data_IF_276999857326
#
_entry.id   IF_276999857326
#
_cell.length_a   1.000
_cell.length_b   1.000
_cell.length_c   1.000
_cell.angle_alpha   90.00
_cell.angle_beta   90.00
_cell.angle_gamma   90.00
#
_symmetry.space_group_name_H-M   'P 1'
#
loop_
_entity.id
_entity.type
_entity.pdbx_description
1 polymer ?
#
# COMPACT_ATOMS: atom_id res chain seq x y z
N UNK A 1 -10.42 -41.84 48.66
CA UNK A 1 -9.92 -41.80 47.68
C UNK A 1 -10.64 -41.29 46.39
N UNK A 2 -10.47 -39.52 46.04
CA UNK A 2 -10.76 -39.01 44.68
C UNK A 2 -10.15 -39.04 43.89
N UNK A 3 -10.42 -39.79 42.79
CA UNK A 3 -9.42 -40.20 41.44
C UNK A 3 -9.22 -38.72 41.17
N UNK A 4 -8.48 -38.13 40.59
CA UNK A 4 -7.83 -37.22 39.91
C UNK A 4 -8.35 -37.21 38.39
N UNK A 5 -8.84 -36.49 37.99
CA UNK A 5 -9.35 -36.22 36.67
C UNK A 5 -8.05 -35.82 36.09
N UNK A 6 -7.73 -36.93 34.93
CA UNK A 6 -6.81 -36.68 34.10
C UNK A 6 -6.99 -35.61 32.82
N UNK A 7 -6.44 -34.37 32.67
CA UNK A 7 -6.06 -33.40 32.14
C UNK A 7 -5.11 -33.49 31.32
N UNK A 8 -5.68 -34.35 30.27
CA UNK A 8 -5.22 -34.50 28.49
C UNK A 8 -4.00 -33.34 28.45
N UNK A 9 -2.76 -32.91 28.39
CA UNK A 9 -1.89 -32.39 28.04
C UNK A 9 -2.16 -32.31 26.45
N UNK A 10 -2.76 -31.70 25.68
CA UNK A 10 -2.95 -31.36 24.79
C UNK A 10 -1.29 -30.52 24.35
N UNK A 11 -0.64 -30.94 23.47
CA UNK A 11 0.34 -30.56 23.62
C UNK A 11 0.89 -29.37 23.11
N UNK A 12 1.52 -28.25 23.72
CA UNK A 12 1.24 -26.94 22.46
C UNK A 12 1.82 -26.73 21.30
N UNK A 13 2.11 -27.91 20.47
CA UNK A 13 2.09 -27.64 19.57
C UNK A 13 1.08 -28.35 18.81
N UNK A 14 0.00 -28.72 19.17
CA UNK A 14 -1.03 -29.58 18.63
C UNK A 14 -2.12 -28.17 18.87
N UNK A 15 -1.52 -27.66 19.75
CA UNK A 15 -2.87 -26.61 19.98
C UNK A 15 -2.58 -25.33 18.79
N UNK A 16 -1.05 -25.48 18.84
CA UNK A 16 -0.71 -24.67 17.54
C UNK A 16 -1.27 -24.70 16.20
N UNK A 17 -0.94 -26.06 15.86
CA UNK A 17 -1.71 -27.11 14.37
C UNK A 17 -3.77 -27.08 14.46
N UNK A 18 -3.66 -27.10 15.52
CA UNK A 18 -5.38 -26.75 15.25
C UNK A 18 -5.88 -25.27 15.61
N UNK A 19 -4.92 -24.27 15.72
CA UNK A 19 -5.82 -23.32 15.77
C UNK A 19 -4.68 -22.03 14.31
N UNK A 20 -4.51 -23.11 13.22
CA UNK A 20 -4.52 -22.39 11.98
C UNK A 20 -5.72 -22.26 11.62
N UNK A 21 -6.20 -21.03 11.34
CA UNK A 21 -7.06 -20.71 10.50
C UNK A 21 -6.93 -21.51 9.20
N UNK A 22 -7.65 -22.50 8.48
CA UNK A 22 -7.43 -22.93 6.92
C UNK A 22 -7.87 -21.59 6.21
N UNK A 23 -6.35 -21.24 6.15
CA UNK A 23 -6.31 -20.25 4.89
C UNK A 23 -6.78 -20.24 3.48
N UNK A 24 -7.52 -20.66 2.75
CA UNK A 24 -7.50 -21.01 1.57
C UNK A 24 -7.52 -20.09 0.75
N UNK A 25 -6.60 -19.51 0.96
CA UNK A 25 -6.13 -18.42 -0.31
C UNK A 25 -5.25 -18.82 -1.14
N UNK A 26 -5.16 -19.12 -2.37
CA UNK A 26 -4.18 -19.49 -3.63
C UNK A 26 -3.72 -18.30 -4.00
N UNK A 27 -2.87 -18.48 -5.06
CA UNK A 27 -2.21 -16.90 -5.94
C UNK A 27 -3.06 -17.42 -7.01
N UNK A 28 -3.45 -16.45 -7.91
CA UNK A 28 -3.86 -16.74 -9.50
C UNK A 28 -2.96 -17.52 -9.79
N UNK A 29 -3.23 -18.51 -10.50
CA UNK A 29 -3.15 -19.34 -11.97
C UNK A 29 -2.58 -18.85 -13.51
N UNK A 30 -3.91 -17.45 -12.84
CA UNK A 30 -4.33 -17.14 -14.48
C UNK A 30 -3.54 -15.68 -14.42
N UNK A 31 -2.83 -15.37 -15.82
CA UNK A 31 -2.56 -13.75 -16.35
C UNK A 31 -3.23 -13.50 -16.80
N UNK A 32 -4.66 -12.42 -16.88
CA UNK A 32 -5.21 -12.11 -17.95
C UNK A 32 -4.91 -11.13 -18.76
N UNK A 33 -5.66 -11.03 -19.77
CA UNK A 33 -5.36 -9.80 -20.61
C UNK A 33 -6.31 -8.62 -20.29
N UNK A 34 -5.63 -7.61 -19.32
CA UNK A 34 -6.91 -6.41 -19.01
C UNK A 34 -7.03 -5.24 -19.78
N UNK A 35 -6.70 -5.12 -21.49
CA UNK A 35 -6.61 -4.49 -21.90
C UNK A 35 -8.10 -3.38 -22.80
N UNK A 36 -8.96 -4.64 -22.04
CA UNK A 36 -9.88 -4.52 -23.00
C UNK A 36 -11.38 -3.82 -21.45
N UNK A 37 -10.21 -3.47 -20.31
CA UNK A 37 -10.90 -3.25 -18.87
C UNK A 37 -11.20 -1.92 -18.82
N UNK A 38 -11.95 -1.04 -18.54
CA UNK A 38 -12.43 0.45 -18.35
C UNK A 38 -11.36 1.08 -17.72
N UNK A 39 -11.01 0.12 -16.34
CA UNK A 39 -9.90 0.87 -15.48
C UNK A 39 -9.28 -0.43 -14.82
N UNK A 40 -7.86 -0.13 -14.48
CA UNK A 40 -6.73 -0.61 -13.86
C UNK A 40 -6.36 -0.62 -12.93
N UNK A 41 -7.38 -1.22 -11.48
CA UNK A 41 -6.49 -0.95 -9.87
C UNK A 41 -5.23 -1.51 -10.28
N UNK A 42 -4.32 -0.97 -9.06
CA UNK A 42 -3.04 -1.51 -8.69
C UNK A 42 -2.61 -1.09 -7.39
N UNK A 43 -2.25 -1.99 -6.41
CA UNK A 43 -1.58 -1.82 -5.19
C UNK A 43 -0.56 -2.83 -5.27
N UNK A 44 0.82 -2.30 -5.01
CA UNK A 44 1.39 -2.74 -4.33
C UNK A 44 2.00 -2.87 -2.61
N UNK A 45 2.37 -4.50 -2.64
CA UNK A 45 3.21 -4.92 -1.44
C UNK A 45 4.49 -4.20 -1.17
N UNK A 46 4.80 -4.04 -0.36
CA UNK A 46 6.65 -3.76 -0.61
C UNK A 46 7.07 -3.79 0.67
N UNK A 47 8.73 -4.23 0.96
CA UNK A 47 9.54 -3.78 2.05
C UNK A 47 9.87 -2.93 1.62
N UNK A 48 10.14 -1.87 2.73
CA UNK A 48 10.19 -0.37 2.93
C UNK A 48 10.85 -0.13 4.30
N UNK A 49 11.88 -0.50 4.49
CA UNK A 49 12.56 -0.33 5.80
C UNK A 49 12.87 0.59 6.57
N UNK A 50 12.77 1.91 5.31
CA UNK A 50 13.10 3.49 6.37
C UNK A 50 11.94 4.26 5.85
N UNK A 51 10.75 3.49 5.29
CA UNK A 51 9.68 4.40 5.08
C UNK A 51 9.49 5.62 5.77
N UNK A 52 8.95 5.16 7.23
CA UNK A 52 9.01 5.97 8.60
C UNK A 52 10.01 7.44 8.57
N UNK A 53 11.35 7.06 8.35
CA UNK A 53 11.83 7.86 8.68
C UNK A 53 12.93 8.64 7.72
N UNK A 54 12.76 7.81 6.24
CA UNK A 54 13.71 8.49 5.36
C UNK A 54 12.77 8.71 4.20
N UNK A 55 11.23 8.48 4.25
CA UNK A 55 10.45 8.62 2.95
C UNK A 55 10.53 7.11 2.03
N UNK A 56 9.82 7.19 1.23
CA UNK A 56 9.52 6.12 0.13
C UNK A 56 11.01 5.52 -0.18
N UNK A 57 11.20 4.16 -0.23
CA UNK A 57 12.59 3.93 -0.58
C UNK A 57 13.19 3.40 -1.68
N UNK A 58 12.05 3.60 -2.73
CA UNK A 58 12.23 3.34 -4.25
C UNK A 58 13.12 4.45 -4.91
N UNK A 59 13.92 5.87 -4.32
CA UNK A 59 14.46 6.85 -4.73
C UNK A 59 15.87 6.15 -4.03
N UNK A 60 16.04 5.75 -3.06
CA UNK A 60 16.89 5.10 -2.36
C UNK A 60 17.56 3.72 -2.71
N UNK A 61 16.72 3.17 -3.71
CA UNK A 61 17.34 1.70 -3.71
C UNK A 61 17.23 0.61 -2.05
N UNK A 62 16.87 1.41 -1.35
CA UNK A 62 16.64 0.24 0.02
C UNK A 62 15.24 -0.62 0.49
N UNK A 63 14.73 -1.14 -0.12
CA UNK A 63 13.70 -1.78 -0.56
C UNK A 63 13.35 -2.70 -1.92
N UNK A 64 12.47 -2.89 -1.63
CA UNK A 64 11.38 -3.65 -3.07
C UNK A 64 10.29 -4.03 -3.07
N UNK A 65 9.62 -4.54 -4.14
CA UNK A 65 8.29 -5.20 -4.32
C UNK A 65 7.99 -6.30 -3.88
N UNK A 66 7.78 -6.73 -3.04
CA UNK A 66 7.02 -7.90 -2.57
C UNK A 66 6.17 -9.01 -3.45
N UNK A 67 4.52 -8.19 -3.97
CA UNK A 67 3.89 -8.63 -4.33
C UNK A 67 2.89 -7.34 -5.42
N UNK A 68 2.06 -8.10 -6.26
CA UNK A 68 1.11 -6.88 -6.97
C UNK A 68 -0.07 -7.41 -7.08
N UNK A 69 -0.76 -6.89 -6.52
CA UNK A 69 -2.53 -6.74 -6.60
C UNK A 69 -3.29 -5.89 -7.56
N UNK A 70 -3.71 -6.14 -8.25
CA UNK A 70 -4.86 -5.86 -9.35
C UNK A 70 -6.23 -6.16 -9.48
N UNK A 71 -7.12 -5.61 -9.96
CA UNK A 71 -8.76 -5.26 -9.83
C UNK A 71 -8.72 -4.31 -11.35
N UNK A 72 -9.32 -5.28 -12.21
CA UNK A 72 -10.22 -4.91 -13.34
C UNK A 72 -10.98 -5.36 -13.55
N UNK A 73 -12.30 -4.55 -13.62
CA UNK A 73 -13.74 -5.19 -13.81
C UNK A 73 -14.24 -6.13 -12.37
N UNK A 74 -14.34 -7.32 -12.59
CA UNK A 74 -14.69 -8.32 -12.25
C UNK A 74 -13.23 -9.36 -11.64
N UNK A 75 -12.29 -9.08 -12.17
CA UNK A 75 -10.91 -9.77 -12.07
C UNK A 75 -10.43 -8.86 -10.65
N UNK A 76 -9.83 -9.91 -9.65
CA UNK A 76 -9.13 -9.03 -8.38
C UNK A 76 -8.05 -10.77 -8.90
N UNK A 77 -7.06 -9.82 -8.32
CA UNK A 77 -5.75 -11.16 -8.48
C UNK A 77 -4.51 -10.65 -7.41
N UNK A 78 -3.55 -11.26 -6.13
CA UNK A 78 -2.26 -10.70 -6.03
C UNK A 78 -1.78 -11.65 -6.44
N UNK A 79 -0.09 -11.18 -7.07
CA UNK A 79 0.86 -11.98 -7.65
C UNK A 79 2.10 -12.14 -6.40
N UNK A 80 1.82 -12.74 -5.82
CA UNK A 80 3.26 -12.53 -4.93
C UNK A 80 4.54 -12.92 -5.77
N UNK A 81 5.60 -12.45 -5.21
CA UNK A 81 6.88 -12.74 -5.52
C UNK A 81 8.29 -12.78 -4.71
N UNK A 82 8.50 -11.95 -3.58
CA UNK A 82 9.32 -11.77 -2.92
C UNK A 82 9.18 -11.89 -1.33
N UNK A 83 8.24 -12.52 -1.17
CA UNK A 83 7.87 -13.43 0.46
C UNK A 83 8.51 -13.75 1.17
N UNK A 84 9.17 -13.39 2.15
CA UNK A 84 10.41 -14.44 2.63
C UNK A 84 9.76 -15.78 3.30
N UNK A 85 8.41 -15.93 3.67
CA UNK A 85 7.60 -17.11 4.17
C UNK A 85 7.32 -17.99 3.26
N UNK A 86 7.38 -17.69 1.67
CA UNK A 86 6.94 -18.59 0.52
C UNK A 86 5.85 -17.92 0.41
N UNK A 87 5.57 -18.77 -1.09
CA UNK A 87 4.36 -18.59 -1.69
C UNK A 87 4.33 -17.56 -2.87
N UNK A 88 5.34 -17.78 -3.21
CA UNK A 88 6.43 -16.66 -4.82
C UNK A 88 6.02 -17.53 -5.84
N UNK A 89 5.15 -16.92 -6.75
CA UNK A 89 5.20 -16.90 -8.06
C UNK A 89 6.54 -16.19 -8.82
N UNK A 90 6.95 -17.15 -9.86
CA UNK A 90 8.05 -16.56 -10.38
C UNK A 90 7.98 -15.20 -11.03
N UNK A 91 9.16 -14.61 -10.50
CA UNK A 91 9.07 -13.08 -10.74
C UNK A 91 8.83 -12.51 -12.04
N UNK A 92 10.16 -13.22 -12.49
CA UNK A 92 9.96 -12.61 -14.53
C UNK A 92 8.82 -12.80 -15.06
N UNK A 93 7.94 -13.79 -14.82
CA UNK A 93 6.49 -13.85 -15.47
C UNK A 93 5.73 -12.71 -15.13
N UNK A 94 5.19 -12.86 -13.53
CA UNK A 94 4.68 -11.53 -12.86
C UNK A 94 4.82 -9.98 -13.44
N UNK A 95 6.23 -9.87 -13.38
CA UNK A 95 6.68 -8.87 -13.63
C UNK A 95 6.30 -8.37 -15.71
N UNK A 96 6.59 -9.76 -16.24
CA UNK A 96 6.44 -9.30 -17.55
C UNK A 96 4.95 -9.15 -17.94
N UNK A 97 4.29 -9.34 -17.51
CA UNK A 97 2.81 -9.53 -17.80
C UNK A 97 2.31 -8.31 -17.01
N UNK A 98 2.74 -7.81 -16.35
CA UNK A 98 2.09 -6.33 -15.34
C UNK A 98 2.83 -5.38 -16.46
N UNK A 99 4.55 -5.80 -16.88
CA UNK A 99 4.35 -4.24 -18.05
C UNK A 99 3.81 -4.16 -18.93
N UNK A 100 3.13 -5.58 -19.56
CA UNK A 100 2.22 -5.06 -20.79
C UNK A 100 0.61 -4.58 -20.14
N UNK A 101 0.35 -4.86 -19.33
CA UNK A 101 -0.84 -4.53 -18.32
C UNK A 101 -1.07 -3.16 -18.52
N UNK A 102 0.61 -2.42 -17.60
CA UNK A 102 0.86 -1.01 -17.58
C UNK A 102 1.08 -0.15 -18.51
N UNK A 103 1.45 -0.62 -19.57
CA UNK A 103 1.37 0.00 -21.06
C UNK A 103 0.26 0.18 -21.73
N UNK A 104 -0.65 0.30 -21.43
CA UNK A 104 -1.93 0.64 -21.57
C UNK A 104 -2.69 2.36 -21.85
N UNK A 105 -2.38 3.48 -22.88
CA UNK A 105 -2.47 4.53 -22.86
C UNK A 105 -3.60 5.13 -22.69
N UNK A 106 -4.53 4.08 -22.92
CA UNK A 106 -5.96 3.99 -22.95
C UNK A 106 -6.59 4.01 -21.84
N UNK A 107 -6.39 3.02 -21.09
CA UNK A 107 -6.83 2.66 -19.66
C UNK A 107 -6.13 3.27 -18.75
N UNK A 108 -7.02 4.12 -17.72
CA UNK A 108 -6.42 4.42 -16.87
C UNK A 108 -6.39 3.78 -15.57
N UNK A 109 -5.03 4.46 -15.06
CA UNK A 109 -4.88 3.32 -13.48
C UNK A 109 -5.26 4.11 -12.70
N UNK A 110 -5.75 2.96 -11.58
CA UNK A 110 -6.27 3.71 -10.31
C UNK A 110 -5.55 3.34 -9.71
N UNK A 111 -4.89 4.46 -8.42
CA UNK A 111 -4.34 4.11 -6.95
C UNK A 111 -5.05 4.40 -5.68
N UNK A 112 -4.37 4.12 -4.88
CA UNK A 112 -4.39 4.96 -3.51
C UNK A 112 -3.62 5.15 -3.00
N UNK A 113 -3.00 6.94 -3.02
CA UNK A 113 -1.70 7.08 -2.71
C UNK A 113 -0.95 6.69 -3.85
N UNK A 114 -1.56 6.85 -4.84
CA UNK A 114 -0.13 6.65 -6.20
C UNK A 114 1.07 7.13 -6.28
N UNK A 115 1.64 7.97 -6.00
CA UNK A 115 2.99 8.63 -5.74
C UNK A 115 3.47 7.45 -4.98
N UNK A 116 3.14 6.54 -4.23
CA UNK A 116 3.89 5.36 -3.68
C UNK A 116 4.46 3.76 -4.50
N UNK A 117 3.17 3.92 -4.87
CA UNK A 117 3.16 2.38 -6.10
C UNK A 117 3.72 2.77 -7.04
N UNK A 118 3.51 4.26 -7.55
CA UNK A 118 3.88 4.33 -9.39
C UNK A 118 5.77 4.70 -9.17
N UNK A 119 6.12 4.92 -7.63
CA UNK A 119 7.26 5.27 -7.64
C UNK A 119 8.14 3.75 -7.46
N UNK A 120 7.42 2.45 -6.87
CA UNK A 120 7.88 1.07 -7.09
C UNK A 120 8.10 0.68 -8.18
N UNK A 121 6.98 0.71 -9.10
CA UNK A 121 6.84 0.64 -10.00
C UNK A 121 7.85 1.34 -11.45
N UNK A 122 8.36 2.58 -11.17
CA UNK A 122 9.64 3.22 -11.85
C UNK A 122 11.15 2.40 -11.19
N UNK A 123 11.24 2.35 -10.15
CA UNK A 123 12.03 1.58 -9.19
C UNK A 123 12.25 0.19 -10.07
N UNK A 124 11.53 -0.56 -10.14
CA UNK A 124 10.80 -1.92 -11.19
C UNK A 124 10.86 -2.08 -13.27
N UNK A 125 11.40 -1.02 -13.34
CA UNK A 125 11.23 -0.47 -14.88
C UNK A 125 9.78 -0.69 -15.29
N UNK A 126 8.97 -0.76 -14.72
CA UNK A 126 7.58 -0.77 -15.20
C UNK A 126 6.96 0.83 -15.68
N UNK A 127 6.64 0.49 -16.86
CA UNK A 127 5.98 1.64 -17.84
C UNK A 127 4.54 1.83 -17.08
N UNK A 128 4.49 3.20 -16.78
CA UNK A 128 2.57 3.40 -16.40
C UNK A 128 2.39 4.48 -17.30
N UNK A 129 1.61 4.05 -18.32
CA UNK A 129 0.89 4.56 -19.46
C UNK A 129 -0.47 5.30 -18.92
N UNK A 130 -0.88 5.92 -20.00
CA UNK A 130 -2.11 6.72 -19.55
C UNK A 130 -2.46 7.52 -18.53
N UNK A 131 -4.23 7.85 -18.28
CA UNK A 131 -3.94 8.38 -16.83
C UNK A 131 -3.67 8.16 -16.31
N UNK A 132 -3.37 8.92 -14.85
CA UNK A 132 -3.44 7.90 -13.32
C UNK A 132 -4.29 8.65 -12.99
N UNK A 133 -4.82 7.94 -12.15
CA UNK A 133 -6.16 8.54 -10.76
C UNK A 133 -6.02 8.32 -9.88
N UNK A 134 -6.05 9.03 -8.81
CA UNK A 134 -5.83 8.77 -7.21
C UNK A 134 -6.85 9.08 -6.13
N UNK A 135 -7.45 8.18 -5.40
CA UNK A 135 -8.67 8.33 -5.19
C UNK A 135 -8.14 8.90 -3.49
N UNK A 136 -7.04 8.96 -3.03
CA UNK A 136 -6.62 9.84 -2.21
C UNK A 136 -6.56 11.46 -2.48
N UNK A 137 -6.63 11.77 -3.86
CA UNK A 137 -6.69 12.85 -4.32
C UNK A 137 -8.11 13.64 -4.84
N UNK A 138 -8.85 12.45 -5.21
CA UNK A 138 -10.35 12.70 -5.36
C UNK A 138 -10.83 12.48 -3.98
N UNK A 139 -10.64 12.18 -2.67
CA UNK A 139 -11.28 12.54 -1.56
C UNK A 139 -11.69 13.51 -0.90
N UNK A 140 -10.40 14.63 -0.77
CA UNK A 140 -10.24 16.15 -0.70
C UNK A 140 -10.76 16.97 -1.30
N UNK A 141 -10.97 16.46 -2.46
CA UNK A 141 -11.95 17.75 -3.41
C UNK A 141 -13.82 17.04 -3.04
N UNK A 142 -13.75 16.34 -2.95
CA UNK A 142 -15.63 15.65 -2.53
C UNK A 142 -15.79 16.28 -1.44
N UNK A 143 -15.06 15.75 -0.39
CA UNK A 143 -15.12 16.66 1.11
C UNK A 143 -13.62 16.09 1.86
N UNK A 144 -13.60 18.16 1.73
CA UNK A 144 -12.04 18.54 2.78
C UNK A 144 -12.40 17.98 4.09
N UNK A 145 -13.83 17.98 4.58
CA UNK A 145 -13.82 17.97 6.13
C UNK A 145 -13.66 16.76 6.72
N UNK A 146 -13.07 15.54 5.85
CA UNK A 146 -13.20 14.74 6.66
C UNK A 146 -12.08 14.43 7.21
N UNK A 147 -12.04 13.65 8.47
CA UNK A 147 -10.92 13.04 9.40
C UNK A 147 -9.86 12.03 8.80
N UNK A 148 -10.11 11.22 7.91
CA UNK A 148 -8.93 10.69 7.53
C UNK A 148 -9.31 10.14 6.23
N UNK A 149 -8.37 10.22 4.96
CA UNK A 149 -8.37 9.94 3.77
C UNK A 149 -8.00 8.58 3.61
N UNK A 150 -7.45 7.84 4.60
CA UNK A 150 -7.27 6.24 4.69
C UNK A 150 -8.03 5.66 3.45
N UNK A 151 -7.59 4.49 2.93
CA UNK A 151 -8.44 3.51 2.10
C UNK A 151 -9.72 2.67 3.08
N UNK A 152 -9.19 2.47 4.38
CA UNK A 152 -10.08 1.96 5.12
C UNK A 152 -11.40 3.27 5.62
N UNK A 153 -11.06 4.11 5.94
CA UNK A 153 -11.69 5.13 6.12
C UNK A 153 -12.93 5.48 5.25
N UNK A 154 -12.45 5.75 4.34
CA UNK A 154 -13.10 5.73 2.71
C UNK A 154 -13.63 4.71 2.13
N UNK A 155 -13.44 3.62 2.40
CA UNK A 155 -14.36 2.12 1.85
C UNK A 155 -15.11 1.93 2.85
N UNK A 156 -15.02 2.29 4.08
CA UNK A 156 -16.01 2.23 5.35
C UNK A 156 -17.40 3.00 5.00
N UNK A 157 -16.68 4.29 4.75
CA UNK A 157 -17.80 5.92 4.83
C UNK A 157 -18.67 5.69 3.39
N UNK A 158 -17.79 5.47 2.10
CA UNK A 158 -18.36 5.36 1.29
C UNK A 158 -18.89 4.28 0.66
N UNK A 159 -18.40 3.27 1.27
CA UNK A 159 -18.93 1.76 0.45
C UNK A 159 -19.69 0.75 1.59
N UNK A 160 -19.60 1.28 2.84
CA UNK A 160 -19.89 0.31 3.96
C UNK A 160 -19.13 -1.40 4.26
N UNK A 161 -17.84 -1.24 3.39
CA UNK A 161 -16.90 -2.20 3.20
C UNK A 161 -15.61 -1.58 4.36
N UNK A 162 -15.41 -2.65 5.16
CA UNK A 162 -14.02 -2.40 5.97
C UNK A 162 -13.27 -3.54 5.70
N UNK A 163 -11.61 -3.18 6.02
CA UNK A 163 -11.18 -4.15 5.50
C UNK A 163 -10.34 -5.64 6.46
N UNK A 164 -10.48 -6.68 5.87
CA UNK A 164 -10.28 -7.60 6.70
C UNK A 164 -8.37 -7.66 7.26
N UNK A 165 -7.96 -7.29 8.18
CA UNK A 165 -6.49 -7.65 8.58
C UNK A 165 -6.92 -8.92 9.27
N UNK A 166 -7.95 -9.36 10.05
CA UNK A 166 -7.84 -10.29 10.35
C UNK A 166 -6.71 -11.06 10.81
N UNK A 167 -6.86 -12.25 9.58
CA UNK A 167 -5.71 -12.99 9.34
C UNK A 167 -4.34 -12.27 9.18
N UNK A 168 -3.95 -11.13 8.60
CA UNK A 168 -3.12 -10.84 8.64
C UNK A 168 -2.31 -10.23 10.21
N UNK A 169 -3.46 -9.58 10.75
CA UNK A 169 -2.41 -9.04 12.26
C UNK A 169 -2.41 -10.36 13.52
N UNK A 170 -3.53 -11.58 12.91
CA UNK A 170 -3.05 -12.47 13.92
C UNK A 170 -1.89 -13.25 13.61
N UNK A 171 -1.49 -13.67 12.22
CA UNK A 171 -0.18 -13.90 12.20
C UNK A 171 0.75 -13.42 12.08
N UNK A 172 0.74 -11.47 11.68
CA UNK A 172 1.93 -11.18 12.13
C UNK A 172 2.21 -11.21 13.83
N UNK A 173 1.57 -11.12 14.51
CA UNK A 173 1.51 -11.54 16.17
C UNK A 173 2.14 -12.61 16.32
N UNK A 174 1.35 -13.73 15.25
CA UNK A 174 2.30 -15.07 16.01
C UNK A 174 4.06 -15.10 15.76
N UNK A 175 4.23 -14.49 14.54
CA UNK A 175 5.73 -14.11 14.42
C UNK A 175 6.30 -13.54 14.94
N UNK A 176 5.61 -12.15 15.57
CA UNK A 176 6.22 -11.23 16.57
C UNK A 176 7.06 -10.23 15.63
N UNK A 177 6.35 -9.60 14.39
CA UNK A 177 6.53 -8.68 13.28
C UNK A 177 5.63 -7.78 13.50
N UNK A 178 5.53 -6.57 12.65
CA UNK A 178 4.40 -5.25 12.85
C UNK A 178 3.87 -6.24 11.08
N UNK A 179 2.62 -6.02 11.45
CA UNK A 179 1.80 -6.59 10.57
C UNK A 179 1.63 -5.81 9.06
N UNK A 180 2.05 -4.30 9.23
CA UNK A 180 2.61 -3.24 7.72
C UNK A 180 3.48 -3.44 7.69
N UNK A 181 4.39 -2.94 8.20
CA UNK A 181 6.31 -2.46 7.97
C UNK A 181 6.77 -4.01 7.46
N UNK A 182 6.40 -5.56 8.05
CA UNK A 182 7.09 -6.36 7.94
C UNK A 182 6.60 -7.37 7.52
N UNK A 183 5.17 -7.71 6.66
CA UNK A 183 4.81 -8.59 6.06
C UNK A 183 5.25 -9.33 4.97
N UNK A 184 6.04 -8.56 4.71
CA UNK A 184 6.60 -9.39 3.64
C UNK A 184 7.08 -10.65 4.23
N UNK A 185 7.81 -10.47 5.27
CA UNK A 185 8.35 -11.56 6.37
C UNK A 185 7.04 -12.71 6.09
N UNK A 186 5.63 -12.82 5.91
CA UNK A 186 5.05 -13.47 6.23
C UNK A 186 5.23 -14.36 4.35
N UNK A 187 4.19 -15.46 5.09
CA UNK A 187 4.31 -16.38 3.74
C UNK A 187 2.79 -15.85 2.85
N UNK A 188 2.94 -15.88 1.46
CA UNK A 188 2.38 -14.82 1.09
C UNK A 188 0.12 -14.88 1.09
N UNK A 189 0.13 -16.39 1.26
CA UNK A 189 -0.95 -17.00 1.48
C UNK A 189 -1.99 -15.96 2.72
N UNK A 190 -0.96 -15.19 4.13
CA UNK A 190 -1.16 -14.68 4.80
C UNK A 190 -1.65 -12.74 4.53
N UNK A 191 -1.19 -12.85 2.71
CA UNK A 191 -0.94 -11.23 2.46
C UNK A 191 -2.07 -11.51 1.81
N UNK A 192 -1.91 -12.74 0.49
CA UNK A 192 -2.80 -11.96 -0.68
C UNK A 192 -4.53 -11.35 -0.61
N UNK A 193 -5.13 -12.06 0.55
CA UNK A 193 -6.77 -11.82 0.27
C UNK A 193 -6.70 -10.06 0.86
N UNK A 194 -5.64 -9.16 1.53
CA UNK A 194 -5.87 -8.37 2.17
C UNK A 194 -5.31 -7.61 1.00
N UNK A 195 -4.46 -8.12 0.47
CA UNK A 195 -3.72 -7.48 -0.71
C UNK A 195 -4.49 -7.06 -2.14
N UNK A 196 -5.18 -8.08 -2.53
CA UNK A 196 -7.03 -8.43 -3.41
C UNK A 196 -7.66 -7.57 -2.98
N UNK A 197 -8.26 -7.38 -1.61
CA UNK A 197 -9.37 -6.39 -0.79
C UNK A 197 -8.80 -5.12 -1.61
N UNK A 198 -7.62 -4.78 -1.40
CA UNK A 198 -6.77 -3.25 -1.78
C UNK A 198 -7.00 -2.96 -2.68
N UNK A 199 -6.50 -3.38 -3.56
CA UNK A 199 -7.01 -3.09 -5.03
C UNK A 199 -8.16 -2.92 -5.23
N UNK A 200 -9.01 -3.93 -5.05
CA UNK A 200 -10.62 -4.38 -5.26
C UNK A 200 -11.45 -2.57 -4.87
N UNK A 201 -10.99 -2.64 -3.14
CA UNK A 201 -11.45 -1.75 -2.93
C UNK A 201 -11.26 0.01 -3.37
N UNK A 202 -10.21 -0.25 -3.90
CA UNK A 202 -9.61 1.17 -4.48
C UNK A 202 -10.30 1.13 -5.90
N UNK A 203 -10.45 0.41 -6.46
CA UNK A 203 -11.00 0.20 -7.89
C UNK A 203 -12.83 0.34 -7.73
N UNK A 204 -13.42 -0.25 -6.59
CA UNK A 204 -15.05 0.07 -6.23
C UNK A 204 -15.02 1.50 -5.55
N UNK A 205 -14.05 2.00 -5.19
CA UNK A 205 -14.03 3.60 -4.53
C UNK A 205 -13.85 4.59 -5.89
N UNK A 206 -13.24 4.30 -6.69
CA UNK A 206 -13.17 5.60 -7.45
C UNK A 206 -15.02 4.79 -8.22
N UNK A 207 -15.10 3.91 -8.83
CA UNK A 207 -16.64 4.01 -9.00
C UNK A 207 -17.60 5.15 -8.38
N UNK A 208 -17.14 4.83 -6.96
CA UNK A 208 -18.04 5.82 -6.51
C UNK A 208 -17.72 7.37 -6.44
N UNK A 209 -16.36 7.63 -6.33
CA UNK A 209 -15.84 9.00 -6.69
C UNK A 209 -16.25 9.04 -7.69
N UNK A 210 -16.15 9.01 -9.32
CA UNK A 210 -16.45 9.42 -10.31
C UNK A 210 -17.81 9.78 -10.43
N UNK A 211 -18.61 9.20 -9.95
CA UNK A 211 -19.96 9.92 -9.74
C UNK A 211 -20.18 11.00 -8.52
N UNK A 212 -19.66 11.20 -7.79
CA UNK A 212 -19.06 11.95 -7.21
C UNK A 212 -18.64 13.43 -7.30
N UNK A 213 -17.76 13.21 -8.41
CA UNK A 213 -16.70 14.45 -8.85
C UNK A 213 -17.54 15.01 -9.78
N UNK A 214 -18.34 14.12 -10.69
CA UNK A 214 -19.89 15.04 -11.41
C UNK A 214 -20.86 15.39 -10.75
N UNK A 215 -20.90 15.11 -10.14
CA UNK A 215 -22.00 15.61 -9.29
C UNK A 215 -21.95 17.34 -8.57
N UNK A 216 -20.32 16.97 -8.05
CA UNK A 216 -20.17 18.38 -7.70
C UNK A 216 -19.13 19.37 -8.72
N UNK A 217 -19.21 18.81 -9.97
CA UNK A 217 -18.88 19.44 -11.12
C UNK A 217 -17.08 19.77 -10.68
N UNK A 218 -16.78 18.86 -10.25
CA UNK A 218 -14.87 19.06 -9.30
C UNK A 218 -14.01 18.03 -10.07
N UNK A 219 -14.69 17.86 -11.94
CA UNK A 219 -13.87 17.46 -12.99
C UNK A 219 -12.61 17.83 -13.53
N UNK A 220 -13.18 19.22 -13.39
CA UNK A 220 -11.80 20.39 -14.26
C UNK A 220 -10.18 20.36 -13.14
N UNK A 221 -10.94 20.36 -11.88
CA UNK A 221 -9.76 20.65 -10.64
C UNK A 221 -9.22 19.38 -10.45
N UNK A 222 -10.24 17.82 -10.75
CA UNK A 222 -9.31 16.89 -10.26
C UNK A 222 -8.28 16.20 -11.59
N UNK A 223 -9.01 16.94 -12.95
CA UNK A 223 -7.80 16.81 -14.13
C UNK A 223 -6.36 17.12 -13.66
N UNK A 224 -6.54 18.59 -13.00
CA UNK A 224 -5.37 19.42 -13.03
C UNK A 224 -4.11 18.54 -11.27
N UNK A 225 -5.17 18.02 -10.48
CA UNK A 225 -4.77 17.24 -9.51
C UNK A 225 -3.85 16.42 -10.12
N UNK A 226 -4.79 15.55 -11.34
CA UNK A 226 -4.06 14.17 -11.86
C UNK A 226 -2.88 14.50 -12.34
N UNK A 227 -2.90 15.46 -12.98
CA UNK A 227 -1.78 15.70 -14.24
C UNK A 227 -0.40 16.19 -13.38
N UNK A 228 -0.59 16.92 -12.13
CA UNK A 228 0.74 16.72 -11.71
C UNK A 228 1.45 15.64 -10.57
N UNK A 229 0.72 14.56 -10.79
CA UNK A 229 1.32 13.30 -10.18
C UNK A 229 2.56 12.66 -10.84
N UNK A 230 2.79 12.53 -12.08
CA UNK A 230 4.50 12.48 -12.82
C UNK A 230 5.48 13.07 -12.25
N UNK A 231 4.63 14.99 -12.23
CA UNK A 231 5.68 15.66 -11.91
C UNK A 231 6.53 15.91 -10.24
N UNK A 232 5.36 15.06 -9.51
CA UNK A 232 5.42 14.75 -8.08
C UNK A 232 6.60 13.65 -8.32
N UNK A 233 6.24 12.29 -8.83
CA UNK A 233 7.16 11.66 -8.42
C UNK A 233 8.57 11.90 -9.57
N UNK A 234 8.73 13.07 -9.97
CA UNK A 234 10.25 13.52 -10.82
C UNK A 234 10.91 14.65 -9.68
N UNK A 235 10.00 15.21 -8.77
CA UNK A 235 10.08 16.02 -7.68
C UNK A 235 11.09 14.95 -6.82
N UNK A 236 10.11 13.76 -5.86
CA UNK A 236 10.84 13.04 -5.29
C UNK A 236 12.23 12.68 -5.41
N UNK A 237 11.84 11.97 -6.89
CA UNK A 237 13.46 11.53 -7.18
C UNK A 237 14.23 12.46 -7.21
N UNK A 238 14.49 13.38 -7.78
CA UNK A 238 15.27 14.59 -7.44
C UNK A 238 15.80 15.10 -6.12
N UNK A 239 14.85 14.94 -5.30
CA UNK A 239 14.91 15.86 -3.89
C UNK A 239 15.87 16.91 -3.63
N UNK A 240 15.95 17.43 -2.81
CA UNK A 240 16.96 18.42 -2.26
C UNK A 240 18.04 18.41 -1.55
N UNK A 241 19.17 18.92 -1.98
CA UNK A 241 20.62 18.68 -1.04
C UNK A 241 20.50 19.43 0.64
N UNK A 242 20.68 19.04 1.41
CA UNK A 242 20.84 19.03 2.55
C UNK A 242 22.19 19.71 3.25
N UNK A 243 22.47 20.55 3.72
CA UNK A 243 24.11 20.62 4.56
C UNK A 243 23.62 20.78 5.76
N UNK A 244 24.12 19.51 6.51
CA UNK A 244 24.15 18.64 7.87
C UNK A 244 24.63 19.59 8.46
N UNK A 245 25.93 19.57 8.25
CA UNK A 245 26.68 20.52 9.47
C UNK A 245 26.33 22.20 9.44
N UNK A 246 25.81 23.05 8.49
CA UNK A 246 24.79 24.25 8.74
C UNK A 246 23.40 23.77 9.85
N UNK A 247 23.20 22.33 9.26
CA UNK A 247 21.50 22.51 10.46
C UNK A 247 22.34 22.32 11.57
N UNK A 248 23.29 21.30 12.00
CA UNK A 248 23.39 21.50 13.10
C UNK A 248 24.39 22.66 13.90
N UNK A 249 25.08 23.11 13.16
CA UNK A 249 25.58 24.74 13.87
C UNK A 249 24.11 25.17 14.21
N UNK A 250 23.54 25.75 13.02
CA UNK A 250 21.76 26.53 13.23
C UNK A 250 21.47 25.68 14.79
N UNK A 251 21.10 24.43 14.50
CA UNK A 251 20.47 24.24 15.91
C UNK A 251 21.49 24.15 17.11
N UNK A 252 22.07 24.34 17.27
CA UNK A 252 23.22 24.70 18.53
C UNK A 252 23.22 26.14 18.60
N UNK A 253 23.17 27.17 17.85
CA UNK A 253 22.53 28.45 17.62
C UNK A 253 21.28 29.12 18.18
N UNK A 254 20.16 28.02 17.89
CA UNK A 254 19.19 28.49 18.32
C UNK A 254 18.78 27.77 19.79
N UNK A 255 19.18 26.53 20.26
CA UNK A 255 19.06 26.44 21.47
C UNK A 255 20.42 26.92 22.13
N UNK A 256 21.25 27.61 21.95
CA UNK A 256 21.65 29.14 22.61
C UNK A 256 20.82 30.27 23.31
N UNK A 257 20.55 30.61 22.21
CA UNK A 257 19.50 31.81 22.15
C UNK A 257 17.93 31.45 22.37
N UNK A 258 17.39 30.19 23.00
CA UNK A 258 16.38 29.61 23.49
C UNK A 258 16.50 30.37 25.23
N UNK A 259 17.64 29.98 25.72
CA UNK A 259 18.37 30.05 26.86
C UNK A 259 18.57 31.28 27.16
N UNK A 260 19.15 32.24 26.77
CA UNK A 260 19.33 33.62 26.84
C UNK A 260 18.10 34.19 26.98
N UNK A 261 16.89 34.17 26.27
CA UNK A 261 15.63 34.46 26.15
C UNK A 261 15.17 33.87 27.34
N UNK A 262 14.68 33.05 27.59
CA UNK A 262 14.51 32.42 28.95
C UNK A 262 15.01 33.56 30.56
N UNK A 263 16.20 33.25 30.37
CA UNK A 263 17.29 34.22 31.32
C UNK A 263 16.27 35.83 31.30
N UNK A 264 16.28 36.46 30.31
CA UNK A 264 15.87 37.57 30.03
C UNK A 264 14.19 37.70 30.43
N UNK A 265 13.41 36.93 30.17
CA UNK A 265 12.09 36.76 31.19
C UNK A 265 11.72 37.00 32.14
N UNK A 266 12.59 37.07 33.19
CA UNK A 266 12.56 37.21 34.49
C UNK A 266 12.23 38.55 34.78
#
# INVERSE_FOLDING_TARGET
MRKSKDTSTINWVERMEMDMAEIDWVAPEVFPDLSQSKYIAVDLETCDPNLMTLGPGWVRNDGFIVGVAVAAGDFIGYYPIKHAGGGNMTQNIVMKWLKKQMATPHIPKVCHNATYDLGWLRWAEVPVEGKIIDTMIAAPLINENRFSFSLDSLGRDYLGERKDEKVLREEAKRWGIDPKAEMWKLPAKFVGQYAEQDAALTLKLWNCFETELQKQELGSIFELESSLIPMMLDMREKGVRVDLDKAEQTKLHLAKLERQLKDDIK
#
